data_IF_820057662664
#
_entry.id   IF_820057662664
#
_cell.length_a   1.000
_cell.length_b   1.000
_cell.length_c   1.000
_cell.angle_alpha   90.00
_cell.angle_beta   90.00
_cell.angle_gamma   90.00
#
_symmetry.space_group_name_H-M   'P 1'
#
loop_
_entity.id
_entity.type
_entity.pdbx_description
1 polymer ?
#
# COMPACT_ATOMS: atom_id res chain seq x y z
N UNK A 1 4.27 -7.03 -11.96
CA UNK A 1 5.97 -6.71 -12.49
C UNK A 1 6.39 -7.12 -10.63
N UNK A 2 7.70 -8.02 -10.68
CA UNK A 2 8.08 -8.32 -9.15
C UNK A 2 9.76 -7.26 -9.51
N UNK A 3 10.34 -7.06 -8.55
CA UNK A 3 11.69 -6.61 -8.26
C UNK A 3 12.56 -7.70 -8.94
N UNK A 4 12.65 -8.93 -7.92
CA UNK A 4 13.47 -9.93 -8.22
C UNK A 4 12.13 -11.27 -8.18
N UNK A 5 13.24 -12.84 -8.20
CA UNK A 5 12.01 -13.90 -8.45
C UNK A 5 11.64 -14.14 -7.53
N UNK A 6 12.26 -14.05 -6.46
CA UNK A 6 12.16 -14.07 -5.11
C UNK A 6 11.37 -12.89 -3.79
N UNK A 7 11.11 -11.61 -4.46
CA UNK A 7 9.87 -11.14 -4.11
C UNK A 7 8.55 -11.31 -3.97
N UNK A 8 7.93 -11.13 -2.86
CA UNK A 8 7.05 -11.09 -2.56
C UNK A 8 6.17 -10.12 -2.64
N UNK A 9 6.61 -9.11 -3.32
CA UNK A 9 6.25 -7.97 -3.46
C UNK A 9 6.00 -8.02 -5.21
N UNK A 10 4.41 -7.72 -5.19
CA UNK A 10 3.65 -7.74 -7.01
C UNK A 10 3.42 -6.34 -6.95
N UNK A 11 3.67 -5.49 -8.07
CA UNK A 11 3.91 -3.96 -8.46
C UNK A 11 2.42 -4.22 -9.57
N UNK A 12 1.48 -4.07 -10.35
CA UNK A 12 0.77 -3.88 -10.95
C UNK A 12 0.49 -2.74 -12.08
N UNK A 13 0.96 -2.38 -13.35
CA UNK A 13 1.39 -1.44 -13.93
C UNK A 13 0.32 -1.85 -15.47
N UNK A 14 0.26 -0.47 -15.26
CA UNK A 14 -0.57 -0.21 -16.75
C UNK A 14 -0.05 -0.66 -18.04
N UNK A 15 -0.27 -1.64 -19.17
CA UNK A 15 0.58 -1.61 -19.92
C UNK A 15 0.68 -0.43 -21.16
N UNK A 16 -0.61 0.65 -21.24
CA UNK A 16 -0.70 0.93 -22.21
C UNK A 16 0.45 2.43 -21.85
N UNK A 17 0.66 3.00 -20.59
CA UNK A 17 1.44 4.21 -19.99
C UNK A 17 2.08 4.29 -19.32
N UNK A 18 2.49 2.86 -18.57
CA UNK A 18 3.54 2.59 -17.54
C UNK A 18 2.52 3.27 -16.43
N UNK A 19 1.87 3.16 -15.80
CA UNK A 19 1.24 4.03 -14.34
C UNK A 19 1.22 2.81 -13.81
N UNK A 20 1.59 2.93 -12.48
CA UNK A 20 1.54 2.28 -11.06
C UNK A 20 0.14 2.33 -10.81
N UNK A 21 -0.56 1.07 -10.74
CA UNK A 21 -2.19 0.94 -10.34
C UNK A 21 -1.77 0.89 -8.84
N UNK A 22 -1.44 -0.62 -8.39
CA UNK A 22 -1.12 -0.92 -6.92
C UNK A 22 0.12 -1.69 -6.68
N UNK A 23 0.05 -2.12 -5.37
CA UNK A 23 0.85 -3.23 -5.10
C UNK A 23 0.20 -4.28 -4.28
N UNK A 24 1.01 -5.21 -4.41
CA UNK A 24 -0.28 -6.66 -3.89
C UNK A 24 0.75 -7.49 -3.43
N UNK A 25 1.03 -8.44 -2.57
CA UNK A 25 1.41 -9.44 -1.88
C UNK A 25 1.15 -10.76 -2.06
N UNK A 26 2.52 -11.66 -2.52
CA UNK A 26 1.92 -13.04 -2.83
C UNK A 26 2.02 -13.87 -1.11
N UNK A 27 2.23 -13.22 0.01
CA UNK A 27 2.40 -13.73 1.25
C UNK A 27 1.06 -13.54 2.12
N UNK A 28 -0.46 -13.99 0.90
CA UNK A 28 -1.53 -13.53 1.85
C UNK A 28 -1.91 -12.71 2.83
N UNK A 29 -2.01 -11.40 2.56
CA UNK A 29 -1.92 -10.21 3.01
C UNK A 29 -3.37 -9.85 2.57
N UNK A 30 -4.40 -9.41 3.59
CA UNK A 30 -5.73 -8.84 3.14
C UNK A 30 -5.97 -7.65 2.80
N UNK A 31 -4.90 -7.21 2.02
CA UNK A 31 -4.60 -5.53 1.52
C UNK A 31 -4.03 -5.49 0.58
N UNK A 32 -4.41 -4.29 -0.23
CA UNK A 32 -3.24 -4.22 -1.64
C UNK A 32 -2.81 -2.71 -1.12
N UNK A 33 -1.23 -2.18 -1.40
CA UNK A 33 -1.37 -0.93 -1.53
C UNK A 33 -1.39 -0.05 -2.40
N UNK A 34 -2.48 0.81 -3.03
CA UNK A 34 -3.02 1.42 -3.83
C UNK A 34 -1.68 3.40 -3.89
N UNK A 35 -1.54 3.67 -5.14
CA UNK A 35 -0.86 4.86 -5.05
C UNK A 35 -1.73 6.33 -4.77
N UNK A 36 -0.83 6.96 -3.96
CA UNK A 36 -1.61 8.21 -3.87
C UNK A 36 -1.95 9.34 -5.05
N UNK A 37 -0.89 8.83 -6.02
CA UNK A 37 -0.97 10.09 -7.16
C UNK A 37 -2.13 9.69 -8.08
N UNK A 38 -3.16 8.59 -8.06
CA UNK A 38 -4.11 8.12 -8.61
C UNK A 38 -5.82 8.81 -7.79
N UNK A 39 -5.53 9.11 -6.66
CA UNK A 39 -6.23 9.98 -6.12
C UNK A 39 -6.46 11.02 -6.49
N UNK A 40 -5.46 12.12 -6.85
CA UNK A 40 -5.55 13.33 -7.08
C UNK A 40 -6.12 14.08 -5.30
N UNK A 41 -6.79 15.14 -5.78
CA UNK A 41 -7.28 15.74 -4.47
C UNK A 41 -8.30 15.02 -3.63
N UNK A 42 -8.89 13.66 -3.64
CA UNK A 42 -9.66 12.85 -3.44
C UNK A 42 -8.49 12.26 -2.36
N UNK A 43 -7.28 12.28 -2.25
CA UNK A 43 -6.54 11.56 -1.77
C UNK A 43 -6.55 11.62 -0.67
N UNK A 44 -6.67 10.92 0.83
CA UNK A 44 -6.83 10.28 2.13
C UNK A 44 -5.77 11.37 2.72
N UNK A 45 -6.33 11.99 3.84
CA UNK A 45 -4.67 12.83 4.50
C UNK A 45 -3.74 11.26 4.83
N UNK A 46 -2.15 12.10 4.71
CA UNK A 46 -1.40 11.06 5.65
C UNK A 46 -1.05 10.56 7.00
N UNK A 47 -1.70 9.41 7.30
CA UNK A 47 -1.62 8.92 8.67
C UNK A 47 -0.48 8.66 9.15
N UNK A 48 -0.03 8.28 8.50
CA UNK A 48 1.85 7.46 8.96
C UNK A 48 2.93 6.86 7.75
N UNK A 49 3.83 6.97 8.02
CA UNK A 49 4.77 6.80 6.94
C UNK A 49 5.41 4.96 7.69
N UNK A 50 5.48 4.18 6.86
CA UNK A 50 5.61 2.56 7.59
C UNK A 50 6.81 2.90 6.09
N UNK A 51 7.62 1.32 7.00
CA UNK A 51 8.71 0.75 6.09
C UNK A 51 10.10 2.08 6.22
N UNK A 52 9.95 2.66 6.54
CA UNK A 52 11.40 3.84 6.15
C UNK A 52 12.71 3.85 6.79
N UNK A 53 13.00 2.41 7.44
CA UNK A 53 14.15 1.95 7.45
C UNK A 53 14.77 1.70 6.00
N UNK A 54 14.18 1.57 4.79
CA UNK A 54 14.33 0.74 3.78
C UNK A 54 14.49 2.76 2.93
N UNK A 55 14.21 3.67 3.67
CA UNK A 55 14.51 4.92 2.85
C UNK A 55 15.66 5.22 2.62
N UNK A 56 16.30 5.98 1.42
CA UNK A 56 17.05 6.19 1.08
C UNK A 56 18.03 7.85 1.50
N UNK A 57 17.12 8.45 1.34
CA UNK A 57 16.95 9.82 1.80
C UNK A 57 17.01 10.03 3.75
N UNK A 58 18.26 10.67 3.97
CA UNK A 58 18.71 10.70 5.67
C UNK A 58 17.48 12.32 6.34
N UNK A 59 17.15 13.04 5.33
CA UNK A 59 16.36 13.69 5.32
C UNK A 59 14.79 13.60 6.20
N UNK A 60 14.94 13.99 7.51
CA UNK A 60 12.99 14.07 8.05
C UNK A 60 11.91 14.19 7.72
N UNK A 61 11.08 13.80 7.14
CA UNK A 61 9.72 14.55 6.75
C UNK A 61 9.39 15.57 7.26
N UNK A 62 9.57 16.74 7.61
CA UNK A 62 9.12 17.78 8.52
C UNK A 62 7.59 18.08 8.73
N UNK A 63 6.86 17.40 7.93
CA UNK A 63 5.04 17.23 7.95
C UNK A 63 4.56 17.00 9.36
N UNK A 64 5.08 16.65 10.50
CA UNK A 64 4.86 16.11 11.46
C UNK A 64 3.89 14.59 11.97
N UNK A 65 4.61 14.16 10.37
CA UNK A 65 3.84 12.63 10.25
C UNK A 65 4.81 11.49 10.79
N UNK A 66 4.05 10.58 11.73
CA UNK A 66 4.97 9.45 12.63
C UNK A 66 5.35 8.57 11.07
N UNK A 67 7.17 8.21 11.76
CA UNK A 67 7.69 7.77 10.80
C UNK A 67 7.90 6.40 11.33
N UNK A 68 7.90 5.42 10.96
CA UNK A 68 7.90 3.70 11.78
C UNK A 68 8.82 2.93 10.67
N UNK A 69 9.88 2.95 11.15
CA UNK A 69 10.63 1.67 10.51
C UNK A 69 10.43 0.58 9.88
N UNK A 70 9.71 -0.14 10.42
CA UNK A 70 8.53 -1.41 9.39
C UNK A 70 7.02 -0.85 9.71
N UNK A 71 5.99 -2.29 9.82
CA UNK A 71 4.58 -2.24 9.90
C UNK A 71 4.08 -2.13 11.39
N UNK A 72 3.83 -0.55 12.04
CA UNK A 72 3.38 -0.27 13.58
C UNK A 72 2.36 -1.13 14.13
N UNK A 73 2.14 -2.12 15.03
CA UNK A 73 0.97 -2.83 15.37
C UNK A 73 -0.48 -2.18 14.99
N UNK A 74 -0.57 -0.74 15.66
CA UNK A 74 -1.73 0.09 15.34
C UNK A 74 -2.20 -0.09 13.63
N UNK A 75 -1.45 -0.27 12.63
CA UNK A 75 -1.87 -0.86 11.70
C UNK A 75 -2.42 -1.92 11.04
N UNK A 76 -2.03 -3.22 11.60
CA UNK A 76 -2.85 -4.12 11.83
C UNK A 76 -4.06 -4.42 12.72
N UNK A 77 -4.31 -3.86 13.71
CA UNK A 77 -5.22 -3.48 14.30
C UNK A 77 -6.39 -3.07 13.65
N UNK A 78 -5.90 -1.87 12.61
CA UNK A 78 -7.18 -1.42 11.90
C UNK A 78 -7.37 -2.47 10.49
N UNK A 79 -6.32 -3.37 10.37
CA UNK A 79 -6.73 -4.11 9.50
C UNK A 79 -7.77 -5.37 9.61
N UNK A 80 -7.51 -6.14 10.83
CA UNK A 80 -7.99 -6.69 11.29
C UNK A 80 -9.76 -6.31 12.02
N UNK A 81 -9.31 -5.70 12.69
CA UNK A 81 -10.74 -4.73 12.48
C UNK A 81 -11.98 -4.33 11.00
N UNK A 82 -11.08 -4.30 9.80
CA UNK A 82 -11.60 -3.86 8.58
C UNK A 82 -11.95 -5.46 8.03
N UNK A 83 -11.49 -6.44 8.17
CA UNK A 83 -10.64 -7.73 7.82
C UNK A 83 -12.40 -8.36 7.39
N UNK A 84 -13.37 -8.44 8.61
CA UNK A 84 -14.49 -8.82 8.28
C UNK A 84 -15.63 -8.64 7.21
N UNK A 85 -15.66 -7.07 7.15
CA UNK A 85 -15.98 -6.23 6.47
C UNK A 85 -16.15 -6.31 4.84
N UNK A 86 -14.54 -6.51 4.73
CA UNK A 86 -14.11 -6.96 3.09
C UNK A 86 -14.50 -8.54 2.91
N UNK A 87 -14.47 -9.52 3.67
CA UNK A 87 -15.26 -10.49 3.56
C UNK A 87 -16.55 -10.55 2.90
N UNK A 88 -16.99 -9.57 3.57
CA UNK A 88 -19.12 -9.35 2.89
C UNK A 88 -18.96 -8.17 1.86
N UNK A 89 -18.05 -7.75 1.81
CA UNK A 89 -17.63 -6.73 0.57
C UNK A 89 -18.09 -7.07 -0.78
N UNK A 90 -18.99 -7.06 -1.70
CA UNK A 90 -19.07 -7.53 -3.04
C UNK A 90 -17.85 -7.55 -3.58
N UNK A 91 -17.15 -8.39 -4.40
CA UNK A 91 -15.89 -8.38 -4.99
C UNK A 91 -16.06 -7.61 -6.09
N UNK A 92 -15.75 -6.20 -6.29
CA UNK A 92 -15.38 -5.21 -7.41
C UNK A 92 -14.84 -6.32 -8.69
N UNK A 93 -15.88 -6.08 -9.04
CA UNK A 93 -16.01 -7.63 -10.41
C UNK A 93 -14.78 -7.70 -11.39
N UNK A 94 -14.00 -8.49 -12.24
CA UNK A 94 -12.74 -8.27 -12.66
C UNK A 94 -13.16 -6.70 -13.90
N UNK A 95 -11.79 -5.93 -13.03
CA UNK A 95 -11.53 -5.33 -14.32
C UNK A 95 -11.52 -5.80 -15.15
N UNK A 96 -12.32 -5.37 -16.64
CA UNK A 96 -11.86 -5.66 -18.04
C UNK A 96 -10.47 -5.43 -18.32
#
# INVERSE_FOLDING_TARGET
MRLTAASKTRRMIAGCCATPMYLAFDDKRPWVSAFRASFGAEAPPVEMRICTRFRRSQEKAEDGVRSHPGYPPAMFVRILAAWPLTLFSRSVGALP
#
